data_IF_646262921347
#
_entry.id   IF_646262921347
#
_cell.length_a   1.000
_cell.length_b   1.000
_cell.length_c   1.000
_cell.angle_alpha   90.00
_cell.angle_beta   90.00
_cell.angle_gamma   90.00
#
_symmetry.space_group_name_H-M   'P 1'
#
loop_
_entity.id
_entity.type
_entity.pdbx_description
1 polymer ?
#
# COMPACT_ATOMS: atom_id res chain seq x y z
N UNK A 1 16.83 1.44 6.58
CA UNK A 1 17.70 1.78 5.49
C UNK A 1 17.73 3.08 5.33
N UNK A 2 19.15 4.08 5.14
CA UNK A 2 18.74 5.62 4.82
C UNK A 2 18.59 6.02 3.94
N UNK A 3 17.90 7.33 3.95
CA UNK A 3 17.47 7.74 2.01
C UNK A 3 18.45 7.36 1.04
N UNK A 4 19.88 7.57 1.37
CA UNK A 4 21.26 7.09 0.17
C UNK A 4 20.89 5.62 -0.03
N UNK A 5 20.73 4.96 0.75
CA UNK A 5 21.14 3.43 0.66
C UNK A 5 19.57 3.01 -0.27
N UNK A 6 18.39 3.79 -0.27
CA UNK A 6 16.95 3.36 -0.98
C UNK A 6 17.11 4.50 -2.02
N UNK A 7 17.85 5.37 -2.41
CA UNK A 7 18.19 6.10 -3.44
C UNK A 7 18.98 5.18 -4.27
N UNK A 8 20.02 4.26 -4.06
CA UNK A 8 20.90 3.59 -4.80
C UNK A 8 20.07 2.36 -5.13
N UNK A 9 18.92 1.77 -4.83
CA UNK A 9 18.31 0.63 -4.77
C UNK A 9 17.75 0.22 -6.20
N UNK A 10 17.46 -1.09 -6.57
CA UNK A 10 17.20 -1.13 -7.79
C UNK A 10 15.87 -2.17 -7.50
N UNK A 11 15.12 -1.53 -8.46
CA UNK A 11 13.48 -2.44 -8.42
C UNK A 11 13.56 -4.24 -7.98
N UNK A 12 13.16 -5.03 -6.93
CA UNK A 12 13.17 -5.98 -7.23
C UNK A 12 12.34 -7.14 -7.97
N UNK A 13 11.96 -8.38 -8.12
CA UNK A 13 10.88 -9.18 -8.22
C UNK A 13 10.13 -10.01 -7.57
N UNK A 14 8.88 -9.74 -6.85
CA UNK A 14 8.31 -10.26 -5.76
C UNK A 14 7.69 -11.49 -6.07
N UNK A 15 7.37 -12.48 -5.12
CA UNK A 15 6.88 -13.57 -5.86
C UNK A 15 5.54 -13.62 -6.60
N UNK A 16 5.15 -12.22 -6.11
CA UNK A 16 3.54 -12.11 -6.75
C UNK A 16 3.72 -10.72 -7.86
N UNK A 17 4.66 -10.51 -8.90
CA UNK A 17 5.07 -9.90 -9.72
C UNK A 17 4.12 -9.71 -10.21
N UNK A 18 3.06 -10.49 -10.84
CA UNK A 18 2.10 -10.57 -11.87
C UNK A 18 1.15 -9.82 -11.60
N UNK A 19 0.84 -9.19 -10.42
CA UNK A 19 -0.17 -8.58 -9.73
C UNK A 19 0.05 -7.35 -9.39
N UNK A 20 1.69 -7.52 -8.42
CA UNK A 20 1.88 -6.22 -8.02
C UNK A 20 3.01 -5.28 -8.55
N UNK A 21 3.73 -5.90 -10.00
CA UNK A 21 3.96 -4.98 -11.40
C UNK A 21 3.36 -4.45 -12.61
N UNK A 22 1.99 -5.38 -12.31
CA UNK A 22 1.57 -4.98 -14.15
C UNK A 22 0.82 -3.31 -13.85
N UNK A 23 0.63 -2.94 -14.66
CA UNK A 23 0.09 -2.11 -15.40
C UNK A 23 -1.28 -2.12 -15.89
N UNK A 24 -2.24 -1.60 -15.54
CA UNK A 24 -3.63 -1.35 -16.34
C UNK A 24 -3.65 -0.94 -17.76
N UNK A 25 -4.37 -1.73 -18.86
CA UNK A 25 -4.13 -1.54 -20.21
C UNK A 25 -4.89 -0.29 -20.80
N UNK A 26 -5.77 0.14 -19.97
CA UNK A 26 -6.50 1.19 -20.25
C UNK A 26 -6.09 2.75 -19.33
N UNK A 27 -5.15 2.34 -18.46
CA UNK A 27 -4.58 3.64 -18.15
C UNK A 27 -4.38 4.82 -18.88
N UNK A 28 -4.47 6.11 -18.33
CA UNK A 28 -4.13 7.26 -19.19
C UNK A 28 -2.74 7.24 -19.73
N UNK A 29 -2.82 7.77 -21.29
CA UNK A 29 -1.06 8.06 -21.33
C UNK A 29 -1.05 9.25 -21.15
N UNK A 30 -1.84 10.36 -20.08
CA UNK A 30 -1.43 11.40 -19.41
C UNK A 30 -0.81 11.12 -18.43
N UNK A 31 -1.46 10.11 -17.59
CA UNK A 31 -0.34 9.20 -16.44
C UNK A 31 0.82 8.88 -16.42
N UNK A 32 0.92 8.28 -17.90
CA UNK A 32 1.89 7.70 -18.25
C UNK A 32 2.97 8.71 -18.48
N UNK A 33 2.74 9.35 -18.98
CA UNK A 33 3.61 10.57 -19.49
C UNK A 33 4.08 11.44 -17.98
N UNK A 34 2.78 11.52 -17.17
CA UNK A 34 3.78 12.19 -15.71
C UNK A 34 4.47 11.70 -14.98
N UNK A 35 4.58 10.41 -14.90
CA UNK A 35 5.23 9.19 -14.17
C UNK A 35 6.47 9.70 -15.01
N UNK A 36 6.73 9.56 -16.29
CA UNK A 36 8.54 9.60 -16.94
C UNK A 36 8.38 11.09 -16.41
N UNK A 37 7.70 11.96 -16.71
CA UNK A 37 8.44 13.37 -16.11
C UNK A 37 8.86 13.60 -15.63
N UNK A 38 8.20 13.55 -14.15
CA UNK A 38 8.51 13.15 -12.61
C UNK A 38 9.30 12.78 -12.43
N UNK A 39 9.86 11.47 -13.18
CA UNK A 39 11.06 10.87 -13.09
C UNK A 39 12.70 11.13 -13.97
N UNK A 40 12.49 11.73 -15.00
CA UNK A 40 13.69 11.68 -15.66
C UNK A 40 15.12 12.08 -15.51
N UNK A 41 15.19 12.81 -13.98
CA UNK A 41 16.19 13.04 -13.71
C UNK A 41 16.72 11.73 -12.74
N UNK A 42 15.83 10.99 -12.28
CA UNK A 42 16.49 9.98 -11.63
C UNK A 42 16.97 8.45 -12.15
N UNK A 43 17.79 8.04 -11.84
CA UNK A 43 18.61 7.26 -12.57
C UNK A 43 18.31 5.92 -12.14
N UNK A 44 18.23 5.64 -10.62
CA UNK A 44 17.58 4.73 -10.19
C UNK A 44 16.66 4.17 -9.93
N UNK A 45 15.78 2.92 -9.63
CA UNK A 45 14.74 3.29 -9.31
C UNK A 45 14.00 3.14 -8.10
N UNK A 46 15.01 3.26 -7.27
CA UNK A 46 14.90 4.31 -5.29
C UNK A 46 15.33 5.83 -5.82
N UNK A 47 15.79 6.55 -6.77
CA UNK A 47 15.58 7.55 -6.97
C UNK A 47 14.16 8.60 -7.89
N UNK A 48 13.40 7.56 -8.59
CA UNK A 48 12.58 7.47 -8.94
C UNK A 48 11.57 7.69 -8.05
N UNK A 49 11.33 6.80 -6.88
CA UNK A 49 10.49 6.61 -5.69
C UNK A 49 10.78 8.03 -5.19
N UNK A 50 11.74 8.39 -4.84
CA UNK A 50 11.99 9.71 -4.02
C UNK A 50 11.52 10.92 -4.82
N UNK A 51 11.66 10.97 -6.20
CA UNK A 51 10.87 12.01 -7.25
C UNK A 51 9.22 12.21 -7.10
N UNK A 52 8.98 10.89 -7.07
CA UNK A 52 7.48 10.64 -7.01
C UNK A 52 7.15 11.04 -5.65
N UNK A 53 7.46 10.75 -4.35
CA UNK A 53 7.34 11.65 -2.95
C UNK A 53 7.52 12.96 -3.48
N UNK A 54 8.54 13.23 -3.58
CA UNK A 54 8.75 14.95 -3.60
C UNK A 54 7.86 16.02 -4.74
N UNK A 55 7.01 14.90 -5.71
CA UNK A 55 6.14 15.46 -6.45
C UNK A 55 4.93 15.67 -5.73
N UNK A 56 4.12 14.92 -4.66
CA UNK A 56 3.29 15.04 -3.62
C UNK A 56 3.62 15.40 -2.67
N UNK A 57 4.56 15.83 -2.06
CA UNK A 57 4.90 16.84 -0.92
C UNK A 57 5.05 18.56 -1.08
N UNK A 58 4.68 18.64 -2.74
CA UNK A 58 4.84 20.03 -3.58
C UNK A 58 3.22 20.84 -2.84
N UNK A 59 3.82 21.96 -2.29
CA UNK A 59 2.41 22.88 -1.80
C UNK A 59 0.93 23.11 -1.94
N UNK A 60 0.81 22.70 -3.59
CA UNK A 60 -0.33 22.45 -4.18
C UNK A 60 -1.43 21.52 -3.59
N UNK A 61 -0.40 20.15 -2.96
CA UNK A 61 -0.96 19.40 -2.65
C UNK A 61 -1.47 19.26 -1.05
N UNK A 62 -2.81 19.07 -0.54
CA UNK A 62 -3.01 19.49 0.31
C UNK A 62 -3.82 17.93 1.08
N UNK A 63 -3.93 17.74 2.19
CA UNK A 63 -4.88 16.62 2.70
C UNK A 63 -6.05 17.16 3.03
N UNK A 64 -7.12 16.62 3.08
CA UNK A 64 -8.54 16.78 3.33
C UNK A 64 -9.63 15.74 3.05
N UNK A 65 -10.09 15.06 4.15
CA UNK A 65 -11.31 14.38 4.31
C UNK A 65 -12.66 14.55 3.44
N UNK A 66 -12.80 15.97 3.25
CA UNK A 66 -13.99 16.39 2.46
C UNK A 66 -14.00 16.59 0.97
N UNK A 67 -12.87 16.00 0.33
CA UNK A 67 -12.23 15.92 -0.76
C UNK A 67 -13.24 15.12 -1.42
N UNK A 68 -13.36 14.95 -2.66
CA UNK A 68 -14.46 14.07 -3.73
C UNK A 68 -13.59 13.75 -4.49
N UNK A 69 -12.68 12.55 -4.44
CA UNK A 69 -11.88 11.84 -5.52
C UNK A 69 -13.11 11.54 -6.42
N UNK A 70 -13.20 11.32 -7.43
CA UNK A 70 -13.49 10.80 -8.64
C UNK A 70 -13.21 9.19 -8.44
N UNK A 71 -13.48 8.40 -9.01
CA UNK A 71 -13.36 7.16 -9.21
C UNK A 71 -12.28 6.80 -10.15
N UNK A 72 -11.75 5.33 -9.84
CA UNK A 72 -10.41 4.84 -10.67
C UNK A 72 -9.38 5.86 -11.20
N UNK A 73 -8.85 5.66 -12.13
CA UNK A 73 -7.74 6.21 -12.91
C UNK A 73 -7.99 7.67 -12.98
N UNK A 74 -9.24 7.62 -13.63
CA UNK A 74 -9.80 9.19 -13.71
C UNK A 74 -9.70 10.13 -12.69
N UNK A 75 -10.49 9.96 -11.68
CA UNK A 75 -9.94 10.33 -10.29
C UNK A 75 -8.71 10.39 -9.61
N UNK A 76 -8.01 9.67 -10.36
CA UNK A 76 -6.38 9.66 -9.27
C UNK A 76 -6.10 10.73 -10.20
N UNK A 77 -6.09 10.42 -11.95
CA UNK A 77 -5.44 11.89 -12.98
C UNK A 77 -6.18 12.86 -12.36
N UNK A 78 -7.23 13.25 -12.24
CA UNK A 78 -7.53 14.67 -11.29
C UNK A 78 -7.06 15.00 -10.30
N UNK A 79 -7.03 13.99 -9.13
CA UNK A 79 -6.03 14.36 -7.97
C UNK A 79 -4.65 14.89 -8.36
N UNK A 80 -4.16 14.13 -8.98
CA UNK A 80 -2.71 14.39 -9.70
C UNK A 80 -2.12 15.71 -10.89
N UNK A 81 -3.20 16.23 -11.11
CA UNK A 81 -2.86 17.02 -12.10
C UNK A 81 -3.98 19.03 -12.20
N UNK A 82 -5.07 18.20 -11.38
CA UNK A 82 -5.86 19.51 -10.98
C UNK A 82 -6.22 19.65 -9.80
N UNK A 83 -7.04 18.97 -9.09
CA UNK A 83 -7.88 19.14 -7.97
C UNK A 83 -6.59 18.97 -6.50
N UNK A 84 -5.77 18.43 -6.76
CA UNK A 84 -4.39 18.53 -5.96
C UNK A 84 -4.85 18.07 -4.24
N UNK A 85 -6.28 17.76 -3.76
CA UNK A 85 -6.70 17.68 -2.98
C UNK A 85 -7.05 15.90 -2.69
N UNK A 86 -7.06 15.65 -1.51
CA UNK A 86 -7.14 14.31 -0.94
C UNK A 86 -7.30 13.54 0.00
N UNK A 87 -7.14 12.34 0.49
CA UNK A 87 -6.92 11.90 1.46
C UNK A 87 -6.06 10.59 1.58
N UNK A 88 -5.66 9.68 2.40
CA UNK A 88 -4.26 9.13 2.33
C UNK A 88 -3.92 7.49 1.31
N UNK A 89 -6.11 7.52 0.62
CA UNK A 89 -5.94 6.57 -0.39
C UNK A 89 -5.49 7.29 -1.93
N UNK A 90 -5.53 8.46 -2.32
CA UNK A 90 -4.84 9.41 -3.26
C UNK A 90 -3.65 9.36 -3.47
N UNK A 91 -3.20 9.52 -2.04
CA UNK A 91 -1.66 9.58 -1.67
C UNK A 91 -0.84 7.96 -2.13
N UNK A 92 -1.42 7.18 -1.40
CA UNK A 92 -0.94 6.05 -1.63
C UNK A 92 -1.15 5.30 -3.12
N UNK A 93 -2.29 5.75 -3.98
CA UNK A 93 -2.14 4.84 -5.04
C UNK A 93 -1.69 5.39 -5.92
N UNK A 94 -1.66 6.87 -6.07
CA UNK A 94 -0.87 7.67 -6.81
C UNK A 94 1.07 7.32 -7.07
N UNK A 95 1.30 7.15 -4.87
CA UNK A 95 2.54 6.27 -5.33
C UNK A 95 2.91 5.06 -6.26
N UNK A 96 1.31 4.41 -5.70
CA UNK A 96 1.56 2.61 -6.34
C UNK A 96 1.54 2.71 -7.83
N UNK A 97 0.51 3.57 -8.38
CA UNK A 97 0.64 3.59 -10.06
C UNK A 97 2.03 3.88 -10.35
N UNK A 98 2.52 5.09 -9.88
CA UNK A 98 3.66 6.04 -10.93
C UNK A 98 5.26 5.04 -10.57
N UNK A 99 4.97 4.41 -9.41
CA UNK A 99 5.89 3.23 -9.44
C UNK A 99 5.81 2.24 -10.47
N UNK A 100 4.21 1.52 -10.51
CA UNK A 100 4.69 0.90 -11.58
C UNK A 100 4.64 1.02 -12.80
N UNK A 101 4.44 2.27 -13.39
CA UNK A 101 4.49 2.52 -14.79
C UNK A 101 6.16 3.23 -14.30
N UNK A 102 7.34 3.21 -13.74
CA UNK A 102 8.26 3.12 -13.65
C UNK A 102 8.94 2.25 -13.73
N UNK A 103 8.18 0.80 -13.49
CA UNK A 103 8.94 -1.03 -13.34
C UNK A 103 8.61 -1.00 -12.03
N UNK A 104 8.81 -0.26 -11.10
CA UNK A 104 8.94 -0.64 -9.70
C UNK A 104 7.62 -1.29 -9.21
N UNK A 105 7.31 -2.51 -8.58
CA UNK A 105 6.56 -3.34 -8.14
C UNK A 105 5.58 -2.56 -6.96
N UNK A 106 4.62 -2.27 -6.47
CA UNK A 106 3.81 -2.06 -5.54
C UNK A 106 2.51 -2.35 -5.68
N UNK A 107 2.08 -2.09 -3.74
CA UNK A 107 1.18 -2.61 -3.28
C UNK A 107 0.62 -1.38 -2.11
N UNK A 108 -0.47 -1.37 -2.49
CA UNK A 108 -1.16 -0.38 -0.91
C UNK A 108 -1.45 -1.29 0.52
N UNK A 109 -0.60 -1.01 0.83
CA UNK A 109 -1.55 -1.17 2.49
C UNK A 109 -2.67 -0.30 2.98
N UNK A 110 -3.14 -1.13 3.55
CA UNK A 110 -4.33 -0.74 4.75
C UNK A 110 -4.45 -1.37 6.11
N UNK A 111 -4.46 -0.56 7.31
CA UNK A 111 -4.16 -0.76 8.75
C UNK A 111 -4.69 0.53 9.38
N UNK A 112 -3.36 0.88 10.58
CA UNK A 112 -3.92 1.79 11.48
C UNK A 112 -2.62 1.95 11.58
N UNK A 113 -2.73 3.57 12.20
CA UNK A 113 -1.69 4.74 12.71
C UNK A 113 -1.49 4.24 14.25
N UNK A 114 -0.49 4.10 14.85
CA UNK A 114 0.19 3.78 16.31
C UNK A 114 -1.61 4.28 17.76
N UNK A 115 -2.23 5.07 16.90
CA UNK A 115 -3.45 5.99 17.84
C UNK A 115 -2.73 6.43 18.90
N UNK A 116 -3.42 6.61 20.15
CA UNK A 116 -3.10 7.34 21.51
C UNK A 116 -2.80 6.79 22.83
N UNK A 117 -1.92 6.95 23.34
CA UNK A 117 -1.43 6.67 24.49
C UNK A 117 -2.47 6.86 25.65
N UNK A 118 -3.30 5.91 26.00
CA UNK A 118 -4.25 6.63 27.00
C UNK A 118 -3.70 5.65 28.47
N UNK A 119 -3.16 6.07 29.71
CA UNK A 119 -2.98 5.55 30.86
C UNK A 119 -1.92 4.57 30.28
N UNK A 120 -1.80 3.29 30.63
CA UNK A 120 -1.01 2.30 30.21
C UNK A 120 -1.19 1.41 28.98
N UNK A 121 -2.32 1.91 28.39
CA UNK A 121 -2.49 1.36 27.15
C UNK A 121 -2.52 1.88 25.77
N UNK A 122 -2.46 2.16 24.35
CA UNK A 122 -2.59 2.35 23.43
C UNK A 122 -3.82 2.32 22.84
N UNK A 123 -4.85 2.79 22.42
CA UNK A 123 -5.78 3.17 22.01
C UNK A 123 -6.06 3.69 20.61
N UNK A 124 -6.32 2.76 19.77
CA UNK A 124 -6.99 2.65 18.37
C UNK A 124 -8.22 2.84 17.81
N UNK A 125 -8.72 3.66 17.14
CA UNK A 125 -10.15 4.02 16.45
C UNK A 125 -10.14 4.04 15.43
N UNK A 126 -11.11 4.12 14.09
CA UNK A 126 -11.45 3.79 13.12
C UNK A 126 -11.05 5.57 12.60
N UNK A 127 -10.84 6.44 13.23
CA UNK A 127 -9.76 7.98 12.77
C UNK A 127 -8.47 7.53 12.61
N UNK A 128 -8.02 6.34 13.19
CA UNK A 128 -6.51 5.82 13.01
C UNK A 128 -6.58 5.28 11.91
N UNK A 129 -7.53 4.98 10.96
CA UNK A 129 -7.04 4.26 9.78
C UNK A 129 -6.60 4.91 8.75
N UNK A 130 -5.75 4.13 8.31
CA UNK A 130 -4.73 4.71 7.31
C UNK A 130 -4.40 3.28 6.13
N UNK A 131 -3.67 4.48 4.93
CA UNK A 131 -3.44 3.60 3.95
C UNK A 131 -1.99 3.91 3.01
N UNK A 132 -0.99 3.19 2.89
CA UNK A 132 -0.04 3.89 2.52
C UNK A 132 0.74 2.83 1.37
N UNK A 133 1.55 3.37 0.80
CA UNK A 133 2.21 2.54 -0.43
C UNK A 133 3.22 1.60 0.13
N UNK A 134 3.15 0.30 -0.23
CA UNK A 134 4.69 -0.35 -0.11
C UNK A 134 5.47 -0.89 -1.28
N UNK A 135 6.60 -0.46 -1.97
CA UNK A 135 7.45 -0.84 -3.19
C UNK A 135 8.11 -1.88 -2.89
N UNK A 136 8.77 -2.78 -3.81
CA UNK A 136 9.57 -3.84 -3.99
C UNK A 136 10.97 -3.45 -4.14
N UNK A 137 11.66 -3.30 -3.51
CA UNK A 137 13.30 -2.74 -3.62
C UNK A 137 14.30 -3.71 -3.46
N UNK A 138 15.19 -4.27 -4.52
CA UNK A 138 16.24 -5.50 -4.55
C UNK A 138 16.93 -5.72 -3.13
N UNK A 139 17.03 -6.66 -2.66
CA UNK A 139 17.66 -6.88 -0.98
C UNK A 139 17.36 -5.75 -0.53
N UNK A 140 15.81 -5.16 0.03
CA UNK A 140 15.14 -4.68 0.70
C UNK A 140 13.99 -5.27 1.25
N UNK A 141 13.34 -6.23 -0.01
CA UNK A 141 12.14 -6.79 -0.01
C UNK A 141 10.90 -5.24 -0.38
N UNK A 142 9.70 -5.68 0.64
CA UNK A 142 8.36 -4.56 0.87
C UNK A 142 9.08 -3.34 1.71
N UNK A 143 9.19 -2.07 1.02
CA UNK A 143 9.55 -0.97 2.21
C UNK A 143 8.41 -0.13 1.84
N UNK A 144 7.84 0.07 3.46
CA UNK A 144 6.69 1.10 2.92
C UNK A 144 6.96 2.93 2.94
N UNK A 145 6.62 3.42 2.55
CA UNK A 145 6.63 4.85 2.20
C UNK A 145 5.17 5.89 2.70
N UNK A 146 5.51 7.28 3.15
CA UNK A 146 4.53 7.64 3.77
C UNK A 146 4.51 9.13 2.35
N UNK A 147 3.63 9.25 1.70
CA UNK A 147 3.39 9.87 0.89
C UNK A 147 2.59 11.75 1.48
N UNK A 148 1.57 11.12 2.32
CA UNK A 148 0.59 12.23 3.20
C UNK A 148 0.66 12.61 4.23
N UNK A 149 0.38 14.39 3.25
CA UNK A 149 1.16 15.27 4.35
C UNK A 149 0.44 15.33 5.90
N UNK A 150 1.53 15.52 6.92
CA UNK A 150 0.46 15.27 8.07
C UNK A 150 0.64 14.07 9.44
N UNK A 151 0.64 12.97 7.98
CA UNK A 151 1.02 11.64 8.74
C UNK A 151 2.15 11.54 8.97
N UNK A 152 2.97 11.15 10.51
CA UNK A 152 4.20 11.17 10.73
C UNK A 152 5.10 12.55 11.15
N UNK A 153 4.19 13.52 11.36
CA UNK A 153 4.84 14.77 11.60
C UNK A 153 4.92 14.63 12.96
N UNK A 154 4.31 14.20 13.79
CA UNK A 154 4.46 13.80 15.56
C UNK A 154 6.07 13.19 15.88
N UNK A 155 6.65 14.46 16.13
CA UNK A 155 8.00 14.43 16.72
C UNK A 155 9.00 14.17 15.88
N UNK A 156 10.10 14.70 15.31
CA UNK A 156 11.21 14.74 14.74
C UNK A 156 11.99 13.21 14.77
N UNK A 157 12.18 12.98 13.22
CA UNK A 157 13.25 11.74 12.60
C UNK A 157 12.28 11.74 11.44
N UNK A 158 12.61 12.27 10.17
CA UNK A 158 12.13 11.70 9.07
C UNK A 158 12.66 10.20 9.09
N UNK A 159 12.08 9.19 9.71
CA UNK A 159 12.19 8.12 10.12
C UNK A 159 12.26 7.39 8.28
N UNK A 160 13.50 6.69 8.18
CA UNK A 160 13.64 5.88 7.11
C UNK A 160 12.26 5.04 6.99
N UNK A 161 12.22 4.71 5.54
CA UNK A 161 10.97 3.48 4.91
C UNK A 161 11.05 2.36 5.93
N UNK A 162 10.06 1.75 6.94
CA UNK A 162 10.17 0.40 7.45
C UNK A 162 10.23 -0.40 6.64
N UNK A 163 11.10 -1.48 6.61
CA UNK A 163 10.71 -2.95 5.90
C UNK A 163 9.75 -3.96 6.80
N UNK A 164 8.79 -4.02 5.76
CA UNK A 164 7.64 -4.95 6.08
C UNK A 164 8.25 -6.63 6.06
N UNK A 165 8.65 -6.96 6.89
CA UNK A 165 8.46 -8.42 6.98
C UNK A 165 7.30 -9.52 7.22
N UNK A 166 6.84 -10.03 5.97
CA UNK A 166 5.77 -10.76 5.55
C UNK A 166 6.10 -12.05 6.84
N UNK A 167 5.18 -12.17 7.80
CA UNK A 167 5.54 -13.26 8.97
C UNK A 167 5.06 -14.76 7.98
N UNK A 168 5.50 -15.40 7.63
CA UNK A 168 5.85 -17.08 7.26
C UNK A 168 5.11 -17.61 8.67
N UNK A 169 3.77 -17.60 8.48
CA UNK A 169 2.59 -18.24 9.12
C UNK A 169 2.50 -19.79 8.32
N UNK A 170 3.34 -20.76 8.54
CA UNK A 170 3.44 -22.29 8.06
C UNK A 170 2.34 -22.70 9.06
N UNK A 171 1.25 -22.17 9.35
CA UNK A 171 0.06 -23.05 10.03
C UNK A 171 -0.37 -24.47 9.29
N UNK A 172 0.48 -25.83 9.53
CA UNK A 172 -0.17 -26.72 9.25
C UNK A 172 -1.02 -27.44 9.65
N UNK A 173 -2.36 -27.33 9.10
CA UNK A 173 -3.76 -27.66 9.94
C UNK A 173 -3.56 -29.67 10.34
N UNK A 174 -2.96 -29.89 11.57
CA UNK A 174 -3.19 -31.19 11.89
C UNK A 174 -4.76 -31.81 12.28
N UNK A 175 -5.36 -32.01 10.95
CA UNK A 175 -6.77 -33.31 11.08
C UNK A 175 -6.46 -34.44 11.95
N UNK A 176 -6.96 -34.24 13.22
CA UNK A 176 -7.61 -35.21 14.28
C UNK A 176 -8.79 -35.91 13.29
N UNK A 177 -8.49 -36.75 12.81
CA UNK A 177 -9.96 -37.69 12.42
C UNK A 177 -10.61 -38.61 13.88
N UNK A 178 -11.76 -38.06 14.01
CA UNK A 178 -12.63 -38.18 15.05
C UNK A 178 -13.25 -39.56 14.80
N UNK A 179 -13.32 -40.50 15.76
CA UNK A 179 -14.18 -41.64 15.01
C UNK A 179 -15.58 -41.97 15.18
N UNK A 180 -16.23 -41.92 14.33
CA UNK A 180 -17.70 -42.45 14.43
C UNK A 180 -18.18 -43.70 14.97
N UNK A 181 -18.93 -43.28 16.29
CA UNK A 181 -19.97 -44.48 16.57
C UNK A 181 -20.99 -44.23 15.89
N UNK A 182 -21.60 -45.29 15.14
CA UNK A 182 -22.75 -45.99 14.76
C UNK A 182 -23.55 -46.08 16.48
N UNK A 183 -24.95 -45.83 16.13
CA UNK A 183 -25.93 -46.37 17.01
C UNK A 183 -27.30 -46.87 15.99
N UNK A 184 -27.79 -47.55 15.52
CA UNK A 184 -28.74 -48.41 15.00
C UNK A 184 -29.37 -48.13 15.83
N UNK A 185 -31.41 -47.67 15.67
CA UNK A 185 -32.31 -47.90 15.81
C UNK A 185 -33.12 -48.29 14.70
N UNK A 186 -34.21 -48.53 14.30
CA UNK A 186 -34.76 -49.29 13.71
C UNK A 186 -36.03 -48.87 14.00
N UNK A 187 -37.38 -48.96 13.06
CA UNK A 187 -38.76 -48.73 12.75
C UNK A 187 -39.58 -48.04 13.15
N UNK A 188 -40.71 -47.87 12.21
CA UNK A 188 -41.42 -48.29 11.57
C UNK A 188 -42.63 -47.14 11.50
N UNK A 189 -43.46 -47.86 10.06
CA UNK A 189 -44.76 -47.62 9.91
C UNK A 189 -45.04 -46.75 9.53
N UNK A 190 -45.91 -46.64 8.08
CA UNK A 190 -46.91 -45.60 7.26
C UNK A 190 -48.19 -46.94 7.73
N UNK A 191 -49.46 -46.21 7.54
CA UNK A 191 -50.12 -45.39 6.61
C UNK A 191 -51.07 -44.71 6.56
N UNK A 192 -51.87 -43.41 6.00
CA UNK A 192 -52.67 -43.25 5.36
C UNK A 192 -53.06 -41.87 4.81
#
# INVERSE_FOLDING_TARGET
>A
PTFDELAAAQAGSPPDAEVTASVPSDISPTLVRLAHDITAGAATPGAKVQAILAYLKRPEFSYSLDAQPGSGYEGLEAFLLRDHKGFCVQYASSVALLARIEGIPSRIAIGFTPGRFVGDHWTVTMHDMHAWPELYLAGWGWVSFEPTPGIGSGSSSQEAPTRTTTPTTTSTPTSTPSAARSASSSASSSPR
#
